data_IF_999011036788
#
_entry.id   IF_999011036788
#
_cell.length_a   1.000
_cell.length_b   1.000
_cell.length_c   1.000
_cell.angle_alpha   90.00
_cell.angle_beta   90.00
_cell.angle_gamma   90.00
#
_symmetry.space_group_name_H-M   'P 1'
#
loop_
_entity.id
_entity.type
_entity.pdbx_description
1 polymer ?
#
# COMPACT_ATOMS: atom_id res chain seq x y z
N UNK A 1 30.55 1.38 -22.15
CA UNK A 1 30.89 2.09 -20.80
C UNK A 1 30.18 2.00 -20.58
N UNK A 2 29.62 1.88 -18.69
CA UNK A 2 28.76 1.87 -18.26
C UNK A 2 27.99 3.13 -17.41
N UNK A 3 26.87 3.09 -16.53
CA UNK A 3 26.31 4.49 -16.34
C UNK A 3 27.01 4.87 -15.16
N UNK A 4 26.93 6.33 -14.45
CA UNK A 4 26.72 6.09 -13.06
C UNK A 4 25.74 7.67 -12.21
N UNK A 5 24.61 7.58 -12.80
CA UNK A 5 23.49 8.16 -11.09
C UNK A 5 22.92 7.43 -10.18
N UNK A 6 23.19 5.96 -10.45
CA UNK A 6 22.43 5.26 -9.22
C UNK A 6 23.19 4.80 -7.76
N UNK A 7 24.72 5.68 -7.60
CA UNK A 7 25.90 5.39 -6.86
C UNK A 7 25.10 6.18 -5.53
N UNK A 8 24.42 6.97 -5.09
CA UNK A 8 24.40 7.85 -4.25
C UNK A 8 23.57 7.40 -3.18
N UNK A 9 22.88 6.26 -3.78
CA UNK A 9 21.51 5.48 -2.57
C UNK A 9 22.36 4.61 -2.07
N UNK A 10 23.20 3.80 -2.11
CA UNK A 10 23.97 2.60 -1.45
C UNK A 10 25.03 3.50 -0.28
N UNK A 11 25.28 4.54 -0.04
CA UNK A 11 26.45 5.03 0.49
C UNK A 11 25.72 5.76 1.90
N UNK A 12 24.49 5.83 1.66
CA UNK A 12 23.90 6.22 3.04
C UNK A 12 23.37 4.65 3.82
N UNK A 13 23.24 3.55 3.32
CA UNK A 13 22.68 2.78 3.58
C UNK A 13 23.52 1.78 5.14
N UNK A 14 24.74 2.25 4.18
CA UNK A 14 26.39 1.32 5.45
C UNK A 14 26.88 2.49 6.16
N UNK A 15 26.05 3.64 6.33
CA UNK A 15 26.39 4.60 7.47
C UNK A 15 25.51 4.16 8.87
N UNK A 16 24.69 3.19 9.14
CA UNK A 16 23.47 3.10 10.00
C UNK A 16 23.70 1.54 10.91
N UNK A 17 25.28 1.14 10.93
CA UNK A 17 25.60 0.33 12.10
C UNK A 17 27.02 0.44 12.63
N UNK A 18 26.94 0.45 13.80
CA UNK A 18 27.45 1.52 14.69
C UNK A 18 29.31 0.63 15.21
N UNK A 19 29.83 1.48 15.84
CA UNK A 19 31.10 1.04 16.39
C UNK A 19 31.65 2.45 17.26
N UNK A 20 31.14 2.32 18.54
CA UNK A 20 31.72 3.11 19.51
C UNK A 20 31.76 2.59 21.03
N UNK A 21 32.69 2.35 21.10
CA UNK A 21 33.16 1.31 22.66
C UNK A 21 33.56 2.70 23.51
N UNK A 22 32.95 2.48 24.65
CA UNK A 22 33.44 2.49 25.93
C UNK A 22 34.62 3.53 26.36
N UNK A 23 35.04 4.33 27.15
CA UNK A 23 33.84 4.32 29.05
C UNK A 23 34.38 5.62 29.41
N UNK A 24 33.51 6.10 30.54
CA UNK A 24 32.95 6.04 31.93
C UNK A 24 32.26 6.82 32.23
N UNK A 25 31.78 6.52 33.30
CA UNK A 25 30.62 7.62 34.28
C UNK A 25 29.30 6.83 35.33
N UNK A 26 29.63 6.40 36.08
CA UNK A 26 29.01 5.60 37.41
C UNK A 26 27.46 6.10 37.18
N UNK A 27 26.63 5.35 37.30
CA UNK A 27 24.98 5.10 37.58
C UNK A 27 25.13 5.36 39.07
N UNK A 28 23.58 6.19 39.32
CA UNK A 28 23.15 5.36 40.74
C UNK A 28 21.87 4.82 40.70
N UNK A 29 21.28 4.01 41.62
CA UNK A 29 20.27 3.22 41.56
C UNK A 29 18.76 4.23 41.38
N UNK A 30 18.04 3.07 41.04
CA UNK A 30 16.48 2.86 41.84
C UNK A 30 15.32 3.93 41.00
N UNK A 31 14.76 3.26 40.00
CA UNK A 31 13.67 3.59 39.27
C UNK A 31 13.02 2.42 39.01
N UNK A 32 12.06 2.20 40.16
CA UNK A 32 11.20 1.08 39.21
C UNK A 32 9.94 1.80 39.13
N UNK A 33 10.57 1.98 37.18
CA UNK A 33 9.10 2.37 36.21
C UNK A 33 7.87 1.46 36.47
N UNK A 34 6.91 2.08 37.25
CA UNK A 34 5.64 1.13 37.32
C UNK A 34 5.12 1.16 35.88
N UNK A 35 4.75 0.07 35.51
CA UNK A 35 3.91 0.05 34.39
C UNK A 35 3.00 0.32 34.39
N UNK A 36 2.67 1.81 33.36
CA UNK A 36 1.66 2.32 33.55
C UNK A 36 -0.08 1.50 33.28
N UNK A 37 -0.74 2.24 34.76
CA UNK A 37 -2.09 1.16 34.49
C UNK A 37 -3.32 1.63 33.67
N UNK A 38 -2.80 2.41 32.03
CA UNK A 38 -3.56 3.05 31.50
C UNK A 38 -3.39 2.46 29.89
N UNK A 39 -2.29 1.38 29.62
CA UNK A 39 -2.33 1.11 28.44
C UNK A 39 -3.53 -0.49 27.92
N UNK A 40 -4.58 -0.37 28.63
CA UNK A 40 -6.06 -0.99 28.21
C UNK A 40 -7.08 -0.05 27.17
N UNK A 41 -6.54 0.77 26.74
CA UNK A 41 -6.95 1.29 25.25
C UNK A 41 -7.65 0.13 24.69
N UNK A 42 -8.81 0.30 24.89
CA UNK A 42 -9.98 -0.67 24.10
C UNK A 42 -9.75 -1.66 22.10
N UNK A 43 -9.20 -2.30 22.44
CA UNK A 43 -8.77 -3.09 21.19
C UNK A 43 -9.94 -3.41 20.32
N UNK A 44 -10.39 -2.22 19.67
CA UNK A 44 -11.45 -2.28 18.74
C UNK A 44 -10.31 -2.79 17.93
N UNK A 45 -11.01 -3.87 16.74
CA UNK A 45 -10.66 -5.09 16.07
C UNK A 45 -10.23 -3.96 14.68
N UNK A 46 -8.49 -3.60 14.53
CA UNK A 46 -8.39 -2.84 13.44
C UNK A 46 -8.20 -3.77 12.29
N UNK A 47 -9.03 -3.38 11.67
CA UNK A 47 -9.19 -3.92 9.95
C UNK A 47 -8.10 -3.59 9.33
N UNK A 48 -7.30 -4.82 9.06
CA UNK A 48 -6.08 -4.70 8.20
C UNK A 48 -6.08 -4.06 6.59
N UNK A 49 -5.47 -3.25 5.51
CA UNK A 49 -5.28 -3.32 4.60
C UNK A 49 -4.52 -3.94 3.76
N UNK A 50 -4.73 -4.59 3.00
CA UNK A 50 -3.66 -5.45 2.00
C UNK A 50 -3.45 -4.88 0.75
N UNK A 51 -3.18 -4.14 0.41
CA UNK A 51 -2.51 -4.10 -1.63
C UNK A 51 -2.25 -4.86 -2.12
N UNK A 52 -2.10 -5.60 -3.11
CA UNK A 52 -1.87 -6.39 -3.83
C UNK A 52 -1.32 -6.15 -5.18
N UNK A 53 0.17 -5.48 -5.15
CA UNK A 53 0.37 -4.82 -6.53
C UNK A 53 0.90 -5.88 -7.41
N UNK A 54 1.74 -5.62 -8.70
CA UNK A 54 2.02 -6.33 -9.86
C UNK A 54 2.02 -6.11 -11.03
N UNK A 55 3.01 -6.54 -12.00
CA UNK A 55 2.61 -6.47 -13.21
C UNK A 55 1.30 -6.12 -14.43
N UNK A 56 1.22 -5.88 -15.30
CA UNK A 56 -0.23 -6.41 -16.02
C UNK A 56 0.15 -7.82 -15.98
N UNK A 57 -1.02 -8.63 -16.22
CA UNK A 57 -0.81 -10.81 -16.61
C UNK A 57 -0.05 -11.18 -15.47
N UNK A 58 0.09 -10.64 -13.76
CA UNK A 58 1.24 -11.19 -13.20
C UNK A 58 0.22 -11.87 -12.30
N UNK A 59 -0.94 -12.18 -12.73
CA UNK A 59 -1.91 -13.17 -12.08
C UNK A 59 -2.58 -12.65 -10.30
N UNK A 60 -2.79 -10.80 -10.73
CA UNK A 60 -3.46 -10.38 -9.34
C UNK A 60 -4.79 -10.62 -9.29
N UNK A 61 -6.01 -11.12 -9.91
CA UNK A 61 -6.70 -11.26 -9.69
C UNK A 61 -7.05 -13.14 -9.47
N UNK A 62 -6.19 -13.53 -9.95
CA UNK A 62 -6.51 -14.61 -9.47
C UNK A 62 -6.08 -15.30 -8.07
N UNK A 63 -5.26 -14.25 -7.66
CA UNK A 63 -4.90 -13.82 -6.04
C UNK A 63 -5.65 -13.86 -5.62
N UNK A 64 -6.52 -12.61 -5.80
CA UNK A 64 -7.69 -11.88 -5.03
C UNK A 64 -9.08 -13.45 -5.10
N UNK A 65 -9.09 -13.82 -5.99
CA UNK A 65 -10.03 -14.93 -6.28
C UNK A 65 -9.85 -15.78 -5.43
N UNK A 66 -8.63 -16.36 -4.99
CA UNK A 66 -8.21 -17.60 -4.17
C UNK A 66 -8.91 -16.94 -2.53
N UNK A 67 -8.64 -16.24 -2.32
CA UNK A 67 -8.90 -15.45 -0.93
C UNK A 67 -10.97 -14.54 -0.74
N UNK A 68 -11.23 -14.92 -2.24
CA UNK A 68 -12.69 -14.79 -2.44
C UNK A 68 -14.06 -15.75 -1.34
N UNK A 69 -13.28 -16.94 -1.01
CA UNK A 69 -13.74 -17.43 -0.53
C UNK A 69 -13.70 -17.57 1.38
N UNK A 70 -13.11 -16.46 1.83
CA UNK A 70 -13.32 -16.49 3.08
C UNK A 70 -14.00 -15.53 3.02
N UNK A 71 -14.29 -15.88 4.45
CA UNK A 71 -15.67 -14.79 5.50
C UNK A 71 -15.30 -13.62 6.22
N UNK A 72 -13.75 -13.62 6.43
CA UNK A 72 -13.63 -12.58 7.26
C UNK A 72 -12.78 -11.45 6.11
N UNK A 73 -12.22 -11.74 5.24
CA UNK A 73 -11.82 -10.80 4.23
C UNK A 73 -12.76 -10.32 2.79
N UNK A 74 -12.76 -8.48 3.15
CA UNK A 74 -13.33 -8.52 2.03
C UNK A 74 -12.55 -8.32 0.57
N UNK A 75 -12.76 -8.82 -0.41
CA UNK A 75 -12.29 -8.77 -1.41
C UNK A 75 -12.00 -7.58 -2.70
N UNK A 76 -11.64 -6.38 -2.96
CA UNK A 76 -11.91 -5.47 -3.91
C UNK A 76 -10.81 -5.63 -5.32
N UNK A 77 -11.45 -6.30 -6.21
CA UNK A 77 -10.52 -6.23 -7.56
C UNK A 77 -10.78 -4.85 -7.85
N UNK A 78 -9.56 -4.75 -9.03
CA UNK A 78 -9.53 -3.32 -9.44
C UNK A 78 -10.79 -3.07 -10.98
N UNK A 79 -11.03 -2.21 -11.04
CA UNK A 79 -12.72 -2.12 -11.25
C UNK A 79 -12.37 -1.33 -13.41
N UNK A 80 -11.65 -2.67 -13.83
CA UNK A 80 -11.76 -2.76 -14.89
C UNK A 80 -12.47 -2.79 -15.73
N UNK A 81 -13.83 -3.56 -15.49
CA UNK A 81 -15.05 -3.65 -16.33
C UNK A 81 -15.47 -1.56 -16.09
N UNK A 82 -15.06 -0.78 -15.30
CA UNK A 82 -15.72 1.35 -15.41
C UNK A 82 -15.03 1.81 -16.36
N UNK A 83 -13.52 1.05 -16.04
CA UNK A 83 -12.57 1.92 -17.69
C UNK A 83 -12.96 1.27 -19.20
N UNK A 84 -13.34 0.25 -19.58
CA UNK A 84 -13.73 -0.32 -20.64
C UNK A 84 -15.10 -0.14 -21.12
N UNK A 85 -16.23 0.49 -19.89
CA UNK A 85 -17.67 1.03 -20.27
C UNK A 85 -17.67 2.28 -19.66
N UNK A 86 -17.53 3.22 -20.25
CA UNK A 86 -17.89 4.72 -19.68
C UNK A 86 -19.13 5.47 -20.39
N UNK A 87 -20.80 5.25 -20.08
CA UNK A 87 -21.67 5.64 -21.56
C UNK A 87 -21.18 5.07 -22.66
N UNK A 88 -20.60 3.82 -22.59
CA UNK A 88 -20.63 2.73 -24.15
C UNK A 88 -19.26 3.91 -24.54
N UNK A 89 -18.17 4.40 -24.14
CA UNK A 89 -17.09 4.24 -24.75
C UNK A 89 -15.99 3.51 -24.05
N UNK A 90 -15.20 3.27 -24.90
CA UNK A 90 -14.14 2.41 -23.79
C UNK A 90 -12.83 2.95 -23.45
N UNK A 91 -12.48 4.10 -22.54
CA UNK A 91 -11.02 4.73 -22.12
C UNK A 91 -9.91 3.75 -22.45
N UNK A 92 -10.11 2.89 -21.51
CA UNK A 92 -8.90 2.13 -21.60
C UNK A 92 -8.19 1.48 -23.25
N UNK A 93 -9.07 0.69 -23.90
CA UNK A 93 -9.04 0.89 -25.03
C UNK A 93 -8.57 2.62 -25.91
N UNK A 94 -9.23 3.33 -25.89
CA UNK A 94 -8.52 4.86 -26.26
C UNK A 94 -7.41 5.35 -25.66
N UNK A 95 -7.00 5.00 -24.56
CA UNK A 95 -5.89 5.14 -24.39
C UNK A 95 -4.54 4.04 -24.94
N UNK A 96 -5.25 3.10 -25.40
CA UNK A 96 -4.06 2.00 -26.07
C UNK A 96 -3.63 2.72 -27.71
N UNK A 97 -4.80 3.28 -28.25
CA UNK A 97 -4.86 3.90 -29.64
C UNK A 97 -4.18 4.92 -29.30
N UNK A 98 -3.88 6.02 -28.36
CA UNK A 98 -3.04 7.33 -28.49
C UNK A 98 -2.99 7.34 -27.14
N UNK A 99 -2.23 6.64 -26.56
CA UNK A 99 -1.90 7.54 -25.23
C UNK A 99 -1.77 8.61 -25.01
N UNK A 100 -0.82 9.35 -25.80
CA UNK A 100 -0.54 11.11 -25.92
C UNK A 100 -2.06 11.61 -25.71
N UNK A 101 -2.95 11.32 -26.30
CA UNK A 101 -4.69 11.79 -26.37
C UNK A 101 -5.06 11.78 -24.58
N UNK A 102 -4.97 10.34 -24.22
CA UNK A 102 -5.93 9.50 -23.37
C UNK A 102 -5.52 9.42 -22.42
N UNK A 103 -3.53 9.17 -22.10
CA UNK A 103 -3.66 9.16 -21.15
C UNK A 103 -3.69 9.41 -19.80
N UNK A 104 -3.82 10.71 -19.93
CA UNK A 104 -4.38 11.79 -18.34
C UNK A 104 -5.75 11.26 -18.13
N UNK A 105 -6.06 11.16 -19.46
CA UNK A 105 -7.65 11.57 -18.82
C UNK A 105 -8.20 10.21 -18.34
N UNK A 106 -7.61 8.52 -19.03
CA UNK A 106 -7.96 7.47 -18.47
C UNK A 106 -7.20 7.27 -16.61
N UNK A 107 -6.15 7.92 -17.04
CA UNK A 107 -5.17 7.98 -15.20
C UNK A 107 -6.40 8.87 -14.56
N UNK A 108 -6.34 9.98 -14.73
CA UNK A 108 -7.49 10.72 -13.48
C UNK A 108 -8.47 9.62 -13.18
N UNK A 109 -9.47 8.77 -13.95
CA UNK A 109 -10.74 8.15 -13.97
C UNK A 109 -10.30 7.20 -13.24
N UNK A 110 -8.98 5.98 -13.28
CA UNK A 110 -8.34 5.25 -12.56
C UNK A 110 -8.18 5.71 -11.30
N UNK A 111 -7.88 6.44 -10.74
CA UNK A 111 -7.31 7.30 -9.68
C UNK A 111 -8.83 7.49 -8.67
N UNK A 112 -9.72 8.15 -9.65
CA UNK A 112 -10.84 8.48 -8.70
C UNK A 112 -11.86 6.99 -9.00
N UNK A 113 -11.92 6.15 -9.59
CA UNK A 113 -12.54 4.92 -9.16
C UNK A 113 -11.80 4.06 -7.85
N UNK A 114 -10.39 4.17 -8.26
CA UNK A 114 -9.39 3.14 -7.00
C UNK A 114 -10.16 4.06 -5.69
N UNK A 115 -9.95 5.74 -5.92
CA UNK A 115 -10.93 6.03 -4.00
C UNK A 115 -12.18 5.99 -3.90
N UNK A 116 -12.90 5.97 -4.76
CA UNK A 116 -14.16 5.33 -4.48
C UNK A 116 -14.30 3.93 -3.79
N UNK A 117 -13.18 2.87 -4.13
CA UNK A 117 -12.72 1.88 -3.04
C UNK A 117 -12.40 2.11 -2.32
N UNK A 118 -11.63 2.74 -2.58
CA UNK A 118 -10.48 2.87 -0.94
C UNK A 118 -11.91 3.76 0.40
N UNK A 119 -12.31 4.45 -0.22
CA UNK A 119 -13.26 5.10 0.62
C UNK A 119 -14.53 4.39 0.65
N UNK A 120 -15.04 3.25 0.38
CA UNK A 120 -16.01 2.89 0.43
C UNK A 120 -16.30 2.41 1.82
N UNK A 121 -17.64 2.34 2.62
CA UNK A 121 -17.68 1.61 3.86
C UNK A 121 -17.32 -0.25 3.74
N UNK A 122 -16.55 -0.21 4.78
CA UNK A 122 -16.44 -1.60 4.75
C UNK A 122 -17.15 -2.16 6.16
N UNK A 123 -17.46 -3.45 5.99
CA UNK A 123 -18.40 -3.97 6.82
C UNK A 123 -18.42 -3.37 8.19
N UNK A 124 -19.13 -2.36 8.73
CA UNK A 124 -19.33 -2.13 10.06
C UNK A 124 -20.76 -1.94 10.21
N UNK A 125 -21.46 -2.72 10.25
CA UNK A 125 -22.78 -2.78 10.90
C UNK A 125 -23.86 -2.34 9.87
N UNK A 126 -24.80 -2.96 9.29
CA UNK A 126 -26.23 -2.76 9.17
C UNK A 126 -27.31 -2.78 9.80
#
# INVERSE_FOLDING_TARGET
>A
MLLPPLRNWVTRLLRRQGLRSSASGPAPLGAQRGASPWDKENEKEKRSVVCVEGNIASGKTTCLEFFSNSTDIEVLPEPVPKWRNVRGHNPLGLMYRDACRWGLTLQTYVQLTMLDQHTRPQWEDA
#
